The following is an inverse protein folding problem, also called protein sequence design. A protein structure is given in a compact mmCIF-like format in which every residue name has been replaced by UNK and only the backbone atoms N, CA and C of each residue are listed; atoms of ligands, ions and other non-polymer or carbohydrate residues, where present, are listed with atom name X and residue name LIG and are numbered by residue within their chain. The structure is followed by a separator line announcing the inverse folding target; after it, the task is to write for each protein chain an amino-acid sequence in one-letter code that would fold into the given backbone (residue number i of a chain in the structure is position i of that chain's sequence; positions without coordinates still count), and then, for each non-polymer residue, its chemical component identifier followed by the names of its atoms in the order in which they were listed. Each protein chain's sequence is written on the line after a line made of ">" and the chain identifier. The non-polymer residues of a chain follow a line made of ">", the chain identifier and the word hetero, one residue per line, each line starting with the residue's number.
data_IF_184333737358
#
_entry.id   IF_184333737358
#
_cell.length_a   1.000
_cell.length_b   1.000
_cell.length_c   1.000
_cell.angle_alpha   90.00
_cell.angle_beta   90.00
_cell.angle_gamma   90.00
#
_symmetry.space_group_name_H-M   'P 1'
#
loop_
_entity.id
_entity.type
_entity.pdbx_description
1 polymer ?
#
# COMPACT_ATOMS: atom_id res chain seq x y z
N UNK A 1 -16.60 22.66 -7.27
CA UNK A 1 -16.03 24.01 -7.93
C UNK A 1 -14.40 23.97 -7.24
N UNK A 2 -13.79 23.68 -8.51
CA UNK A 2 -12.60 23.46 -8.16
C UNK A 2 -11.61 24.86 -8.89
N UNK A 3 -10.88 25.63 -7.73
CA UNK A 3 -10.60 26.93 -8.34
C UNK A 3 -9.09 26.39 -8.17
N UNK A 4 -8.34 27.12 -8.96
CA UNK A 4 -6.86 27.51 -8.95
C UNK A 4 -5.71 26.95 -8.36
N UNK A 5 -5.15 26.31 -8.81
CA UNK A 5 -4.01 25.66 -8.41
C UNK A 5 -2.67 26.28 -9.03
N UNK A 6 -2.03 27.29 -8.15
CA UNK A 6 -0.73 28.04 -8.45
C UNK A 6 0.20 27.92 -8.55
N UNK A 7 1.00 27.20 -9.51
CA UNK A 7 2.44 26.77 -9.19
C UNK A 7 3.05 27.75 -9.79
N UNK A 8 3.77 28.38 -8.62
CA UNK A 8 4.72 29.33 -9.14
C UNK A 8 6.14 29.01 -7.98
N UNK A 9 6.80 27.61 -8.92
CA UNK A 9 8.37 28.46 -8.54
C UNK A 9 9.30 27.82 -6.84
N UNK A 10 9.12 26.66 -6.78
CA UNK A 10 10.38 26.16 -5.83
C UNK A 10 10.80 24.82 -6.00
N UNK A 11 11.82 24.81 -6.97
CA UNK A 11 12.89 23.04 -6.66
C UNK A 11 12.93 22.11 -6.66
N UNK A 12 13.82 21.11 -7.27
CA UNK A 12 13.29 19.76 -7.05
C UNK A 12 13.41 19.08 -5.22
N UNK A 13 13.94 19.59 -4.76
CA UNK A 13 14.33 19.30 -2.89
C UNK A 13 12.39 19.36 -2.89
N UNK A 14 11.59 19.59 -3.18
CA UNK A 14 9.91 19.65 -2.50
C UNK A 14 9.20 17.96 -3.02
N UNK A 15 9.62 17.80 -4.02
CA UNK A 15 8.68 16.63 -4.19
C UNK A 15 8.71 15.53 -3.21
N UNK A 16 10.10 15.53 -1.99
CA UNK A 16 9.82 14.28 -1.43
C UNK A 16 8.90 14.48 -0.30
N UNK A 17 8.35 15.79 0.33
CA UNK A 17 7.87 15.58 1.67
C UNK A 17 6.37 15.45 1.60
N UNK A 18 5.84 14.95 0.00
CA UNK A 18 3.90 14.85 0.38
C UNK A 18 3.61 13.48 0.36
N UNK A 19 4.61 12.33 0.98
CA UNK A 19 4.32 11.04 0.39
C UNK A 19 4.44 10.34 1.78
N UNK A 20 4.21 10.80 2.77
CA UNK A 20 4.22 10.65 4.62
C UNK A 20 2.89 10.91 4.73
N UNK A 21 1.81 10.87 4.19
CA UNK A 21 0.30 11.25 4.60
C UNK A 21 0.31 9.43 4.66
N UNK A 22 0.26 9.00 6.04
CA UNK A 22 0.13 7.94 6.70
C UNK A 22 -1.66 7.79 6.33
N UNK A 23 -2.05 6.92 5.47
CA UNK A 23 -3.72 6.93 5.25
C UNK A 23 -4.30 6.31 6.98
N UNK A 24 -4.93 7.50 7.56
CA UNK A 24 -6.22 7.75 8.76
C UNK A 24 -6.83 6.30 8.11
N UNK A 25 -6.97 5.47 8.43
CA UNK A 25 -7.89 4.41 8.35
C UNK A 25 -8.91 4.40 6.97
N UNK A 26 -8.36 5.12 5.53
CA UNK A 26 -8.97 4.23 4.77
C UNK A 26 -9.68 3.69 4.58
N UNK A 27 -11.18 2.84 4.19
CA UNK A 27 -11.35 1.74 4.08
C UNK A 27 -11.11 1.24 2.77
N UNK A 28 -10.65 0.02 2.70
CA UNK A 28 -10.13 -0.86 1.82
C UNK A 28 -10.68 -1.51 0.89
N UNK A 29 -11.90 -1.63 1.07
CA UNK A 29 -12.82 -2.10 0.25
C UNK A 29 -13.09 -1.44 -1.13
N UNK A 30 -13.12 -2.47 -2.03
CA UNK A 30 -12.87 -2.13 -3.60
C UNK A 30 -11.47 -1.95 -3.90
N UNK A 31 -10.85 -1.59 -3.16
CA UNK A 31 -8.99 -1.35 -3.65
C UNK A 31 -8.70 -2.29 -3.81
N UNK A 32 -7.59 -1.93 -4.44
CA UNK A 32 -6.47 -3.56 -4.93
C UNK A 32 -5.73 -3.78 -3.18
N UNK A 33 -5.61 -5.28 -3.08
CA UNK A 33 -4.91 -5.43 -1.65
C UNK A 33 -3.68 -5.24 -1.92
N UNK A 34 -3.02 -4.47 -0.64
CA UNK A 34 -1.89 -4.15 -0.26
C UNK A 34 0.02 -5.43 -1.31
N UNK A 35 0.46 -5.16 -1.65
CA UNK A 35 1.42 -5.54 -1.90
C UNK A 35 2.49 -5.92 -0.97
N UNK A 36 2.99 -7.45 -0.92
CA UNK A 36 3.78 -7.90 0.33
C UNK A 36 4.45 -9.03 -0.21
N UNK A 37 5.38 -9.57 0.26
CA UNK A 37 6.33 -10.45 0.27
C UNK A 37 6.49 -10.68 1.50
N UNK A 38 6.52 -12.27 1.76
CA UNK A 38 6.84 -12.90 3.31
C UNK A 38 7.76 -14.03 3.14
N UNK A 39 8.42 -14.57 3.92
CA UNK A 39 8.82 -15.69 4.02
C UNK A 39 8.08 -16.77 4.80
N UNK A 40 7.70 -17.73 4.43
CA UNK A 40 6.51 -18.78 5.05
C UNK A 40 7.39 -19.80 6.11
N UNK A 41 7.13 -20.81 6.95
CA UNK A 41 7.40 -21.48 7.58
C UNK A 41 8.60 -22.54 6.95
N UNK A 42 8.96 -22.84 5.58
CA UNK A 42 9.58 -23.50 4.74
C UNK A 42 10.93 -22.57 4.28
N UNK A 43 10.96 -21.61 4.77
CA UNK A 43 11.79 -20.25 4.20
C UNK A 43 11.92 -19.53 2.93
N UNK A 44 10.82 -20.05 2.02
CA UNK A 44 10.71 -20.09 0.72
C UNK A 44 9.75 -18.27 0.79
N UNK A 45 10.09 -17.89 0.06
CA UNK A 45 9.51 -16.15 -0.32
C UNK A 45 7.98 -16.21 -1.11
N UNK A 46 6.83 -16.01 -0.61
CA UNK A 46 5.98 -16.14 -0.71
C UNK A 46 4.87 -14.25 -0.80
N UNK A 47 4.88 -13.89 -2.19
CA UNK A 47 4.33 -13.30 -2.23
C UNK A 47 2.66 -12.95 -2.84
N UNK A 48 1.95 -11.74 -2.58
CA UNK A 48 0.56 -11.95 -2.55
C UNK A 48 -0.06 -12.36 -3.51
N UNK A 49 1.08 -11.90 -5.17
CA UNK A 49 0.89 -11.77 -6.71
C UNK A 49 0.78 -13.34 -7.41
N UNK A 50 1.14 -14.01 -6.44
CA UNK A 50 1.45 -15.89 -7.01
C UNK A 50 0.02 -16.49 -6.61
N UNK A 51 -1.26 -16.09 -5.80
CA UNK A 51 -2.05 -16.21 -5.88
C UNK A 51 -3.06 -15.51 -6.45
N UNK A 52 -2.84 -14.57 -7.79
CA UNK A 52 -3.68 -14.14 -8.51
C UNK A 52 -4.89 -15.34 -9.16
N UNK A 53 -5.68 -14.74 -9.39
CA UNK A 53 -7.02 -15.42 -10.06
C UNK A 53 -7.85 -16.13 -9.03
N UNK A 54 -7.57 -16.02 -7.67
CA UNK A 54 -7.57 -17.11 -6.66
C UNK A 54 -8.87 -16.02 -6.38
N UNK A 55 -9.88 -17.06 -5.17
CA UNK A 55 -9.76 -15.69 -3.65
C UNK A 55 -8.84 -15.90 -2.85
N UNK A 56 -9.01 -15.19 -2.34
CA UNK A 56 -7.79 -15.06 -0.84
C UNK A 56 -8.45 -14.48 0.43
N UNK A 57 -8.04 -15.04 1.41
CA UNK A 57 -7.84 -14.56 3.00
C UNK A 57 -6.97 -14.24 3.53
N UNK A 58 -7.06 -13.13 3.73
CA UNK A 58 -5.57 -13.17 4.75
C UNK A 58 -6.09 -13.09 6.37
N UNK A 59 -5.71 -14.18 6.92
CA UNK A 59 -5.85 -14.41 8.18
C UNK A 59 -4.59 -13.82 9.54
N UNK A 60 -4.70 -12.36 9.91
CA UNK A 60 -3.93 -12.02 10.91
C UNK A 60 -3.41 -12.68 12.54
N UNK A 61 -3.05 -13.86 13.02
CA UNK A 61 -2.78 -14.58 14.01
C UNK A 61 -1.93 -14.77 14.76
N UNK A 62 -1.65 -15.09 15.84
CA UNK A 62 -0.40 -15.37 16.78
C UNK A 62 -1.23 -16.71 17.47
N UNK A 63 0.25 -17.25 17.80
CA UNK A 63 0.49 -18.54 18.84
C UNK A 63 0.77 -18.30 20.35
N UNK A 64 0.41 -17.39 20.88
CA UNK A 64 0.52 -17.15 22.33
C UNK A 64 -0.95 -17.68 23.42
#
# INVERSE_FOLDING_TARGET
>A
MVGAIKILGLGPALVCTILLAGDTKQGMIGKPAPAFVLQNLDGKMVALSDFKGKYVVLHFGTGW
#
